data_IF_786792251264
#
_entry.id   IF_786792251264
#
_cell.length_a   1.000
_cell.length_b   1.000
_cell.length_c   1.000
_cell.angle_alpha   90.00
_cell.angle_beta   90.00
_cell.angle_gamma   90.00
#
_symmetry.space_group_name_H-M   'P 1'
#
loop_
_entity.id
_entity.type
_entity.pdbx_description
1 polymer ?
#
# COMPACT_ATOMS: atom_id res chain seq x y z
N UNK A 1 11.72 -7.49 -5.18
CA UNK A 1 12.24 -7.49 -6.86
C UNK A 1 11.22 -6.08 -7.54
N UNK A 2 12.50 -4.84 -7.56
CA UNK A 2 11.66 -4.04 -8.74
C UNK A 2 11.37 -4.70 -9.80
N UNK A 3 10.35 -4.02 -10.50
CA UNK A 3 10.08 -3.81 -11.81
C UNK A 3 11.03 -3.45 -13.03
N UNK A 4 11.10 -3.78 -14.32
CA UNK A 4 12.18 -3.80 -15.64
C UNK A 4 12.15 -2.33 -15.69
N UNK A 5 12.86 -0.79 -16.01
CA UNK A 5 12.93 0.68 -15.65
C UNK A 5 11.75 0.97 -16.78
N UNK A 6 12.33 0.08 -18.14
CA UNK A 6 11.93 0.87 -19.52
C UNK A 6 10.19 -0.02 -19.22
N UNK A 7 9.56 -0.02 -18.78
CA UNK A 7 8.12 -0.68 -18.43
C UNK A 7 7.29 0.48 -17.54
N UNK A 8 8.27 1.28 -16.80
CA UNK A 8 7.38 2.30 -15.98
C UNK A 8 7.13 1.64 -14.76
N UNK A 9 6.65 2.91 -13.57
CA UNK A 9 6.09 2.06 -12.53
C UNK A 9 4.56 0.92 -12.44
N UNK A 10 4.11 0.27 -12.20
CA UNK A 10 2.59 -0.38 -12.53
C UNK A 10 1.71 0.23 -11.18
N UNK A 11 0.72 0.91 -12.19
CA UNK A 11 -0.02 2.19 -11.27
C UNK A 11 -1.79 1.55 -12.15
N UNK A 12 -2.67 2.04 -11.62
CA UNK A 12 -4.29 2.16 -11.66
C UNK A 12 -4.22 3.26 -12.16
N UNK A 13 -5.10 3.78 -13.45
CA UNK A 13 -5.26 5.01 -13.85
C UNK A 13 -6.37 5.29 -13.33
N UNK A 14 -7.47 4.55 -12.74
CA UNK A 14 -8.80 4.54 -12.56
C UNK A 14 -8.35 5.48 -11.21
N UNK A 15 -7.29 5.05 -10.33
CA UNK A 15 -7.39 6.00 -9.12
C UNK A 15 -7.22 7.03 -9.40
N UNK A 16 -7.04 7.43 -10.05
CA UNK A 16 -5.97 9.35 -10.11
C UNK A 16 -7.20 10.17 -10.17
N UNK A 17 -8.32 9.66 -10.24
CA UNK A 17 -9.86 10.58 -10.71
C UNK A 17 -10.44 10.73 -9.32
N UNK A 18 -10.23 9.83 -8.37
CA UNK A 18 -10.84 9.82 -6.75
C UNK A 18 -10.11 10.93 -5.95
N UNK A 19 -11.35 11.23 -5.32
CA UNK A 19 -11.05 11.72 -3.93
C UNK A 19 -10.08 11.58 -3.19
N UNK A 20 -9.85 12.32 -2.18
CA UNK A 20 -8.87 11.86 -0.99
C UNK A 20 -9.21 10.82 -0.24
N UNK A 21 -10.03 9.96 -0.52
CA UNK A 21 -10.47 8.76 0.60
C UNK A 21 -10.76 7.64 -0.96
N UNK A 22 -9.36 7.03 -0.81
CA UNK A 22 -9.43 5.75 -1.49
C UNK A 22 -9.31 4.24 -1.43
N UNK A 23 -10.22 3.30 -1.80
CA UNK A 23 -9.98 2.13 -1.30
C UNK A 23 -9.27 1.23 -2.45
N UNK A 24 -8.40 0.64 -1.66
CA UNK A 24 -7.54 -0.29 -2.46
C UNK A 24 -7.53 -2.03 -2.04
N UNK A 25 -7.70 -2.66 -3.00
CA UNK A 25 -7.83 -4.22 -2.74
C UNK A 25 -6.05 -4.32 -3.39
N UNK A 26 -5.96 -4.31 -4.64
CA UNK A 26 -4.36 -4.70 -5.13
C UNK A 26 -3.56 -3.47 -4.49
N UNK A 27 -2.50 -4.80 -3.49
CA UNK A 27 -0.98 -4.03 -2.69
C UNK A 27 0.09 -4.02 -3.94
N UNK A 28 -0.40 -4.29 -4.87
CA UNK A 28 1.05 -4.60 -5.61
C UNK A 28 1.48 -3.28 -6.84
N UNK A 29 0.46 -1.90 -6.54
CA UNK A 29 0.29 -0.39 -6.86
C UNK A 29 1.54 -0.05 -6.16
N UNK A 30 2.18 1.32 -7.15
CA UNK A 30 2.84 1.38 -6.37
C UNK A 30 2.43 2.87 -6.28
N UNK A 31 2.88 3.84 -5.48
CA UNK A 31 2.35 4.76 -4.87
C UNK A 31 2.91 5.89 -5.39
N UNK A 32 2.48 6.77 -6.35
CA UNK A 32 2.70 7.79 -7.28
C UNK A 32 3.12 8.96 -6.07
N UNK A 33 3.54 10.60 -6.51
CA UNK A 33 3.74 11.22 -5.73
C UNK A 33 2.24 12.21 -5.81
N UNK A 34 1.72 12.14 -6.62
CA UNK A 34 0.38 11.97 -6.57
C UNK A 34 -0.50 12.52 -5.44
N UNK A 35 -0.48 10.91 -4.84
CA UNK A 35 -1.09 10.44 -3.48
C UNK A 35 -0.87 11.24 -2.67
N UNK A 36 0.26 12.07 -2.39
CA UNK A 36 1.00 12.85 -1.04
C UNK A 36 -0.14 13.24 -0.14
N UNK A 37 -0.59 12.76 0.45
CA UNK A 37 -1.53 13.43 2.07
C UNK A 37 -2.95 12.51 1.31
N UNK A 38 -3.04 11.81 1.22
CA UNK A 38 -4.65 11.06 1.14
C UNK A 38 -4.67 10.04 1.81
N UNK A 39 -5.58 9.69 2.42
CA UNK A 39 -6.22 8.51 3.57
C UNK A 39 -6.35 7.69 2.26
N UNK A 40 -6.04 6.47 2.63
CA UNK A 40 -5.99 5.09 2.26
C UNK A 40 -6.47 4.01 2.97
N UNK A 41 -7.14 3.37 2.24
CA UNK A 41 -8.48 2.35 3.22
C UNK A 41 -7.59 0.80 2.38
N UNK A 42 -6.99 0.06 2.83
CA UNK A 42 -5.94 -0.70 1.73
C UNK A 42 -6.49 -2.35 2.87
N UNK A 43 -6.56 -3.48 1.95
CA UNK A 43 -7.22 -4.69 1.86
C UNK A 43 -5.74 -5.20 2.30
N UNK A 44 -5.89 -6.05 3.73
CA UNK A 44 -4.71 -6.59 4.25
C UNK A 44 -4.85 -8.37 3.80
N UNK A 45 -6.17 -8.66 3.32
CA UNK A 45 -6.75 -10.11 3.54
C UNK A 45 -7.72 -10.69 4.00
N UNK A 46 -8.45 -9.61 5.35
CA UNK A 46 -8.88 -9.43 5.91
C UNK A 46 -10.17 -8.64 6.11
N UNK A 47 -9.56 -7.37 6.53
CA UNK A 47 -9.92 -6.48 7.44
C UNK A 47 -9.40 -5.07 5.99
N UNK A 48 -9.62 -4.18 6.00
CA UNK A 48 -9.22 -2.72 5.59
C UNK A 48 -8.75 -1.97 6.72
N UNK A 49 -6.98 -1.54 6.67
CA UNK A 49 -6.64 -1.06 6.90
C UNK A 49 -6.26 0.89 6.85
N UNK A 50 -6.65 1.86 7.13
CA UNK A 50 -6.61 2.81 6.96
C UNK A 50 -5.28 3.54 7.33
N UNK A 51 -4.57 3.70 6.47
CA UNK A 51 -3.48 4.26 6.20
C UNK A 51 -3.10 6.13 5.42
N UNK A 52 -2.46 7.03 6.35
CA UNK A 52 -2.04 8.48 5.52
C UNK A 52 -1.00 8.14 4.55
N UNK A 53 -0.76 8.73 3.43
CA UNK A 53 0.33 8.91 2.56
C UNK A 53 1.43 9.42 3.09
N UNK A 54 2.50 9.54 3.24
CA UNK A 54 3.56 10.32 3.56
C UNK A 54 4.49 10.23 2.24
N UNK A 55 5.53 11.32 2.15
CA UNK A 55 6.11 11.91 0.87
C UNK A 55 7.49 10.29 1.01
N UNK A 56 7.53 10.17 2.27
CA UNK A 56 8.96 8.83 2.55
C UNK A 56 8.56 7.73 1.81
N UNK A 57 6.93 7.45 1.48
CA UNK A 57 6.30 6.66 1.05
C UNK A 57 5.99 6.12 -0.28
N UNK A 58 6.46 7.22 -1.36
CA UNK A 58 6.32 7.66 -2.91
C UNK A 58 7.77 6.34 -3.34
N UNK A 59 7.42 5.65 -4.07
CA UNK A 59 8.01 4.42 -4.96
C UNK A 59 7.57 3.43 -4.26
N UNK A 60 7.26 3.25 -3.13
CA UNK A 60 7.13 1.78 -2.68
C UNK A 60 5.61 1.43 -2.87
N UNK A 61 5.10 0.13 -2.50
CA UNK A 61 4.35 -0.33 -3.05
C UNK A 61 3.29 -0.40 -2.02
N UNK A 62 2.01 -0.12 -2.12
CA UNK A 62 0.80 -0.11 -0.84
C UNK A 62 0.80 -1.27 0.11
N UNK A 63 1.56 -2.80 -0.29
CA UNK A 63 1.22 -3.87 0.34
C UNK A 63 2.62 -4.02 1.43
N UNK A 64 3.64 -2.96 1.36
CA UNK A 64 4.89 -2.99 2.11
C UNK A 64 4.70 -2.57 3.38
N UNK A 65 3.31 -1.27 3.28
CA UNK A 65 2.98 -0.97 4.92
C UNK A 65 1.61 -1.76 5.76
N UNK A 66 1.73 -3.01 5.16
CA UNK A 66 0.39 -3.31 5.95
C UNK A 66 0.88 -5.40 5.60
N UNK A 67 0.80 -5.52 7.44
CA UNK A 67 0.82 -6.73 7.35
C UNK A 67 0.22 -7.96 7.22
N UNK A 68 0.54 -8.74 6.35
CA UNK A 68 -0.57 -9.65 5.92
C UNK A 68 -1.11 -11.08 6.79
N UNK A 69 0.48 -11.01 7.94
CA UNK A 69 0.11 -12.45 8.48
C UNK A 69 0.44 -11.71 10.17
N UNK A 70 -0.17 -12.30 11.41
CA UNK A 70 0.45 -12.29 12.73
C UNK A 70 1.60 -12.30 12.94
N UNK A 71 2.65 -11.23 13.60
CA UNK A 71 3.77 -12.08 14.15
C UNK A 71 3.52 -13.30 14.90
N UNK A 72 4.42 -13.56 14.00
CA UNK A 72 4.81 -15.37 15.92
C UNK A 72 5.26 -14.74 16.47
N UNK A 73 4.82 -15.29 17.49
CA UNK A 73 5.06 -15.21 19.26
C UNK A 73 6.18 -16.47 20.10
N UNK A 74 6.79 -16.43 19.83
CA UNK A 74 7.19 -17.87 20.94
C UNK A 74 6.30 -17.72 22.59
N UNK A 75 5.87 -18.51 22.75
CA UNK A 75 5.50 -18.65 23.86
C UNK A 75 6.44 -18.92 24.96
N UNK A 76 6.51 -18.35 25.55
CA UNK A 76 7.31 -18.35 27.04
C UNK A 76 7.20 -19.31 27.89
N UNK A 77 8.31 -20.11 27.85
CA UNK A 77 8.30 -21.16 28.82
C UNK A 77 7.97 -20.45 30.29
N UNK A 78 7.39 -21.23 31.26
CA UNK A 78 6.94 -20.71 32.82
C UNK A 78 8.20 -21.29 33.29
#
# INVERSE_FOLDING_TARGET
>A
MSRSQYKGPFFKVNLLKKKKWMKITNKNLIILPEYNNYSVSIYNGKIFINLEINNKMIGFKFGEFINTRKKHLYKKKK
#
